data_IF_495798060796
#
_entry.id   IF_495798060796
#
_cell.length_a   1.000
_cell.length_b   1.000
_cell.length_c   1.000
_cell.angle_alpha   90.00
_cell.angle_beta   90.00
_cell.angle_gamma   90.00
#
_symmetry.space_group_name_H-M   'P 1'
#
loop_
_entity.id
_entity.type
_entity.pdbx_description
1 polymer ?
#
# COMPACT_ATOMS: atom_id res chain seq x y z
N UNK A 1 -22.38 19.64 -6.51
CA UNK A 1 -21.13 19.35 -6.07
C UNK A 1 -20.10 19.11 -6.48
N UNK A 2 -18.81 19.00 -6.27
CA UNK A 2 -17.55 18.55 -6.01
C UNK A 2 -17.21 18.42 -4.98
N UNK A 3 -16.37 17.14 -4.45
CA UNK A 3 -16.06 16.65 -3.39
C UNK A 3 -15.96 15.56 -3.58
N UNK A 4 -15.15 14.32 -3.28
CA UNK A 4 -15.08 12.75 -3.14
C UNK A 4 -14.60 12.43 -4.44
N UNK A 5 -15.68 11.88 -5.30
CA UNK A 5 -15.67 10.82 -6.37
C UNK A 5 -14.42 11.36 -7.67
N UNK A 6 -14.35 12.52 -8.05
CA UNK A 6 -13.60 13.26 -8.34
C UNK A 6 -11.96 13.21 -8.10
N UNK A 7 -11.85 13.47 -7.04
CA UNK A 7 -10.13 12.95 -6.59
C UNK A 7 -10.09 11.38 -6.30
N UNK A 8 -11.32 10.60 -5.87
CA UNK A 8 -10.55 9.05 -6.35
C UNK A 8 -10.61 8.63 -7.90
N UNK A 9 -11.07 9.56 -8.81
CA UNK A 9 -10.67 9.58 -10.23
C UNK A 9 -8.82 9.95 -10.82
N UNK A 10 -8.61 11.26 -10.33
CA UNK A 10 -7.37 11.82 -9.83
C UNK A 10 -6.23 10.93 -9.55
N UNK A 11 -6.76 10.45 -8.30
CA UNK A 11 -5.97 8.94 -7.68
C UNK A 11 -5.03 8.23 -9.05
N UNK A 12 -5.03 8.13 -9.81
CA UNK A 12 -4.79 7.08 -11.02
C UNK A 12 -3.87 7.90 -11.83
N UNK A 13 -3.64 9.12 -12.19
CA UNK A 13 -2.80 8.98 -13.05
C UNK A 13 -1.72 9.87 -12.39
N UNK A 14 -1.25 9.56 -11.30
CA UNK A 14 -0.08 10.07 -10.48
C UNK A 14 0.94 8.67 -10.23
N UNK A 15 0.48 7.59 -10.52
CA UNK A 15 0.65 5.89 -9.83
C UNK A 15 2.05 5.70 -10.76
N UNK A 16 1.92 5.96 -12.65
CA UNK A 16 2.58 6.03 -13.59
C UNK A 16 4.07 7.18 -13.38
N UNK A 17 3.86 7.48 -12.69
CA UNK A 17 5.04 9.06 -12.79
C UNK A 17 6.02 8.86 -11.54
N UNK A 18 5.25 8.19 -10.20
CA UNK A 18 7.03 8.10 -9.18
C UNK A 18 8.12 7.21 -10.03
N UNK A 19 8.70 6.86 -11.21
CA UNK A 19 10.20 6.29 -11.00
C UNK A 19 11.06 7.55 -11.77
N UNK A 20 10.47 8.48 -12.39
CA UNK A 20 11.43 9.45 -13.07
C UNK A 20 11.15 11.13 -12.74
N UNK A 21 11.00 11.50 -11.40
CA UNK A 21 10.61 12.87 -11.39
C UNK A 21 10.40 12.91 -9.86
N UNK A 22 10.64 13.99 -9.55
CA UNK A 22 11.46 15.15 -9.40
C UNK A 22 10.87 15.98 -11.08
N UNK A 23 9.81 16.59 -10.32
CA UNK A 23 9.28 18.15 -10.61
C UNK A 23 7.99 18.76 -10.87
N UNK A 24 8.00 19.94 -10.10
CA UNK A 24 6.82 21.12 -10.26
C UNK A 24 5.76 21.17 -10.82
N UNK A 25 4.91 22.47 -9.82
CA UNK A 25 4.52 23.14 -10.93
C UNK A 25 3.09 23.39 -9.96
N UNK A 26 2.00 24.54 -10.26
CA UNK A 26 1.13 24.84 -9.47
C UNK A 26 -0.26 25.21 -10.41
N UNK A 27 -1.64 25.48 -10.02
CA UNK A 27 -2.72 25.75 -10.48
C UNK A 27 -3.98 25.44 -10.40
N UNK A 28 -5.05 26.21 -9.93
CA UNK A 28 -6.42 26.37 -9.80
C UNK A 28 -7.40 26.11 -10.22
N UNK A 29 -8.57 25.87 -9.73
CA UNK A 29 -9.85 26.29 -10.87
C UNK A 29 -10.29 25.02 -11.45
N UNK A 30 -11.72 24.93 -11.85
CA UNK A 30 -12.80 25.75 -10.93
C UNK A 30 -14.31 24.07 -11.04
N UNK A 31 -15.57 24.17 -11.12
CA UNK A 31 -16.46 23.40 -10.04
C UNK A 31 -18.13 24.31 -10.87
N UNK A 32 -18.57 23.00 -11.69
CA UNK A 32 -20.14 22.78 -11.81
C UNK A 32 -20.43 21.53 -12.19
N UNK A 33 -21.84 21.14 -12.11
CA UNK A 33 -22.73 20.01 -11.45
C UNK A 33 -23.63 19.51 -11.92
N UNK A 34 -24.22 18.57 -12.33
CA UNK A 34 -25.83 17.93 -12.74
C UNK A 34 -26.07 17.16 -11.19
N UNK A 35 -27.41 17.07 -10.88
CA UNK A 35 -27.80 16.46 -9.84
C UNK A 35 -28.86 15.35 -10.14
N UNK A 36 -29.35 14.39 -9.98
CA UNK A 36 -30.32 13.20 -9.93
C UNK A 36 -30.37 12.40 -8.55
N UNK A 37 -31.34 11.53 -8.49
CA UNK A 37 -31.65 11.52 -7.35
C UNK A 37 -30.72 11.03 -6.08
N UNK A 38 -30.95 11.67 -4.73
CA UNK A 38 -30.66 10.61 -3.59
C UNK A 38 -31.04 10.02 -2.83
N UNK A 39 -31.02 9.01 -1.76
CA UNK A 39 -31.59 8.45 -0.36
C UNK A 39 -31.01 9.39 0.24
N UNK A 40 -31.28 10.01 1.31
CA UNK A 40 -30.88 11.36 2.05
C UNK A 40 -30.68 11.22 3.09
N UNK A 41 -29.28 11.56 3.56
CA UNK A 41 -28.12 11.94 4.50
C UNK A 41 -28.30 11.13 6.15
N UNK A 42 -27.04 10.86 6.64
CA UNK A 42 -26.83 10.64 8.21
C UNK A 42 -27.46 9.20 8.73
N UNK A 43 -27.74 8.09 8.26
CA UNK A 43 -27.48 6.55 8.61
C UNK A 43 -26.18 6.12 8.22
N UNK A 44 -25.54 6.67 9.57
CA UNK A 44 -24.66 5.89 10.32
C UNK A 44 -24.89 4.06 10.17
N UNK A 45 -24.45 2.78 9.22
CA UNK A 45 -24.89 1.53 9.27
C UNK A 45 -24.09 1.03 10.03
N UNK A 46 -24.51 0.30 11.72
CA UNK A 46 -23.53 -0.75 11.58
C UNK A 46 -22.64 -1.50 10.76
N UNK A 47 -21.22 -1.42 11.29
CA UNK A 47 -20.75 -2.48 10.40
C UNK A 47 -20.73 -3.95 10.17
N UNK A 48 -21.73 -4.68 11.43
CA UNK A 48 -22.48 -5.95 11.26
C UNK A 48 -23.61 -6.23 11.22
N UNK A 49 -24.52 -5.09 10.29
CA UNK A 49 -25.41 -4.81 10.27
C UNK A 49 -26.28 -5.13 8.37
N UNK A 50 -24.19 -4.82 7.99
CA UNK A 50 -25.25 -4.59 5.84
C UNK A 50 -24.63 -6.42 5.54
N UNK A 51 -25.09 -7.64 6.55
CA UNK A 51 -25.36 -8.39 6.15
C UNK A 51 -24.45 -9.19 5.63
N UNK A 52 -24.40 -10.93 5.65
CA UNK A 52 -23.50 -11.99 4.57
C UNK A 52 -22.53 -11.89 6.18
N UNK A 53 -21.40 -12.63 5.40
CA UNK A 53 -20.10 -13.18 5.87
C UNK A 53 -19.00 -11.77 5.95
N UNK A 54 -18.08 -10.99 7.05
CA UNK A 54 -17.26 -10.31 7.01
C UNK A 54 -16.18 -11.08 6.59
N UNK A 55 -14.73 -10.74 6.21
CA UNK A 55 -13.98 -10.85 5.94
C UNK A 55 -13.22 -10.51 7.48
N UNK A 56 -12.05 -12.10 7.32
CA UNK A 56 -11.32 -11.83 9.16
C UNK A 56 -10.10 -12.69 9.05
N UNK A 57 -9.37 -12.42 8.12
CA UNK A 57 -8.14 -12.68 7.83
C UNK A 57 -7.04 -11.96 8.42
N UNK A 58 -5.62 -12.45 8.80
CA UNK A 58 -4.70 -11.98 9.14
C UNK A 58 -4.17 -10.85 8.38
N UNK A 59 -4.01 -9.64 8.74
CA UNK A 59 -3.49 -8.63 8.24
C UNK A 59 -2.72 -7.63 9.24
N UNK A 60 -1.14 -8.03 9.31
CA UNK A 60 -0.55 -7.64 10.10
C UNK A 60 0.76 -7.13 9.03
N UNK A 61 1.14 -7.41 7.66
CA UNK A 61 2.30 -6.88 7.14
C UNK A 61 1.90 -7.05 5.19
N UNK A 62 2.52 -7.09 4.60
CA UNK A 62 2.83 -7.54 2.95
C UNK A 62 2.49 -8.59 3.03
N UNK A 63 3.07 -9.55 3.57
CA UNK A 63 3.04 -11.28 3.13
C UNK A 63 1.80 -11.47 3.39
N UNK A 64 0.98 -11.04 4.68
CA UNK A 64 -0.02 -11.24 4.66
C UNK A 64 -1.06 -11.16 3.94
N UNK A 65 -1.42 -9.69 3.22
CA UNK A 65 -1.86 -8.90 2.09
C UNK A 65 -1.91 -9.99 1.08
N UNK A 66 -0.48 -10.22 0.74
CA UNK A 66 -0.17 -10.68 -0.91
C UNK A 66 -0.67 -12.21 -0.80
N UNK A 67 -0.66 -12.71 0.60
CA UNK A 67 -1.41 -14.03 0.72
C UNK A 67 -3.02 -14.20 0.49
N UNK A 68 -4.07 -13.05 0.55
CA UNK A 68 -5.07 -12.80 0.68
C UNK A 68 -5.39 -11.83 -0.92
N UNK A 69 -4.08 -11.55 -2.05
CA UNK A 69 -4.33 -10.85 -3.13
C UNK A 69 -4.27 -11.76 -4.16
N UNK A 70 -5.18 -11.75 -5.12
CA UNK A 70 -4.84 -12.73 -6.31
C UNK A 70 -3.86 -12.75 -6.86
N UNK A 71 -3.16 -13.50 -8.31
CA UNK A 71 -2.00 -13.11 -9.32
C UNK A 71 -1.88 -11.92 -9.70
N UNK A 72 -1.07 -11.75 -10.28
CA UNK A 72 -0.60 -10.61 -11.01
C UNK A 72 -0.46 -9.03 -10.81
N UNK A 73 0.19 -9.16 -9.22
CA UNK A 73 0.46 -7.82 -8.99
C UNK A 73 1.80 -7.60 -9.45
N UNK A 74 1.77 -5.85 -9.34
CA UNK A 74 3.44 -5.48 -9.85
C UNK A 74 4.42 -4.67 -9.14
N UNK A 75 2.87 -4.07 -8.18
CA UNK A 75 3.57 -3.73 -6.96
C UNK A 75 2.83 -3.50 -5.82
N UNK A 76 3.19 -3.91 -4.78
CA UNK A 76 2.50 -4.31 -3.87
C UNK A 76 3.28 -2.95 -1.83
N UNK A 77 2.51 -2.26 -1.69
CA UNK A 77 2.33 -1.59 -0.17
C UNK A 77 1.95 -2.24 1.48
N UNK A 78 2.55 -2.16 2.05
CA UNK A 78 1.50 -2.48 3.35
C UNK A 78 2.04 -1.10 4.24
N UNK A 79 1.43 -0.16 5.09
CA UNK A 79 1.92 0.35 5.84
C UNK A 79 0.75 0.36 7.48
N UNK A 80 1.30 -0.26 8.14
CA UNK A 80 0.80 0.18 9.55
C UNK A 80 0.82 1.40 10.18
N UNK A 81 -0.39 2.46 9.52
CA UNK A 81 -0.28 3.78 10.05
C UNK A 81 -0.14 4.19 11.44
N UNK A 82 -0.81 3.55 12.37
CA UNK A 82 -0.72 3.50 14.06
C UNK A 82 0.75 3.71 14.41
N UNK A 83 1.83 2.84 14.10
CA UNK A 83 2.71 2.30 14.53
C UNK A 83 3.64 3.09 13.41
N UNK A 84 3.52 3.52 12.29
CA UNK A 84 4.53 4.47 11.96
C UNK A 84 4.46 5.55 12.22
N UNK A 85 3.29 6.20 12.45
CA UNK A 85 2.86 7.50 13.04
C UNK A 85 3.79 8.50 14.25
N UNK A 86 3.91 6.93 14.67
CA UNK A 86 4.87 7.00 15.97
C UNK A 86 6.55 7.11 15.82
N UNK A 87 6.91 6.67 14.80
CA UNK A 87 8.17 6.53 14.23
C UNK A 87 8.62 8.03 13.67
N UNK A 88 10.00 7.64 13.99
CA UNK A 88 10.79 9.03 12.95
C UNK A 88 10.48 9.04 11.72
N UNK A 89 10.03 8.09 10.98
CA UNK A 89 9.59 7.92 9.30
C UNK A 89 8.33 8.21 9.35
N UNK A 90 7.60 8.66 10.00
CA UNK A 90 5.90 9.02 10.29
C UNK A 90 6.33 9.89 9.01
N UNK A 91 6.28 11.34 9.24
CA UNK A 91 6.71 12.53 8.36
C UNK A 91 6.69 12.36 7.02
N UNK A 92 7.70 11.47 6.89
CA UNK A 92 8.59 11.38 5.50
C UNK A 92 7.08 9.97 4.42
N UNK A 93 6.65 8.99 5.45
CA UNK A 93 5.88 8.38 4.84
C UNK A 93 4.23 8.81 4.86
N UNK A 94 3.91 9.69 5.59
CA UNK A 94 2.95 10.65 5.26
C UNK A 94 2.67 11.05 4.26
N UNK A 95 4.03 12.32 3.97
CA UNK A 95 4.38 12.87 2.81
C UNK A 95 4.48 12.00 1.15
N UNK A 96 5.02 10.69 1.42
CA UNK A 96 4.95 9.29 0.02
C UNK A 96 3.47 9.24 -0.04
N UNK A 97 3.07 8.50 0.63
CA UNK A 97 1.55 8.57 0.68
C UNK A 97 0.59 9.62 0.00
N UNK A 98 0.78 10.61 0.40
CA UNK A 98 0.01 12.09 -0.20
C UNK A 98 0.44 12.21 -1.03
N UNK A 99 1.74 12.08 -1.55
CA UNK A 99 1.98 12.83 -3.28
C UNK A 99 1.62 11.42 -3.97
N UNK A 100 1.53 9.63 -3.66
CA UNK A 100 1.06 8.56 -4.69
C UNK A 100 -0.45 9.09 -4.40
N UNK A 101 -1.20 9.48 -3.58
CA UNK A 101 -2.76 9.48 -3.54
C UNK A 101 -3.76 8.94 -2.56
N UNK A 102 -2.88 8.14 -1.62
CA UNK A 102 -3.50 7.62 -0.66
C UNK A 102 -2.82 7.95 0.54
N UNK A 103 -2.83 9.58 0.53
CA UNK A 103 -2.90 10.24 1.95
C UNK A 103 -3.95 9.96 2.96
N UNK A 104 -3.39 10.05 4.14
CA UNK A 104 -4.46 9.85 5.15
C UNK A 104 -5.51 10.44 5.02
N UNK A 105 -6.02 11.40 5.04
CA UNK A 105 -7.18 12.09 4.13
C UNK A 105 -8.07 11.57 3.33
N UNK A 106 -7.47 10.83 2.43
CA UNK A 106 -8.01 10.47 1.88
C UNK A 106 -8.40 8.80 1.89
N UNK A 107 -7.90 8.62 2.76
CA UNK A 107 -8.11 6.62 3.59
C UNK A 107 -9.04 6.76 4.68
N UNK A 108 -9.21 8.06 5.83
CA UNK A 108 -10.39 8.09 6.08
C UNK A 108 -11.18 8.51 5.84
N UNK A 109 -11.22 10.05 4.69
CA UNK A 109 -12.48 10.38 3.79
C UNK A 109 -13.15 9.28 3.76
N UNK A 110 -12.40 7.97 2.89
CA UNK A 110 -12.91 6.88 2.26
C UNK A 110 -13.76 6.00 3.38
N UNK A 111 -13.67 6.01 4.67
CA UNK A 111 -14.48 5.23 5.54
C UNK A 111 -15.40 6.36 6.06
N UNK A 112 -15.20 7.70 6.74
CA UNK A 112 -15.62 8.50 7.61
C UNK A 112 -15.13 7.65 8.89
N UNK A 113 -13.51 7.20 8.95
CA UNK A 113 -13.33 6.68 10.36
C UNK A 113 -11.87 6.79 10.24
N UNK A 114 -10.64 6.55 11.08
CA UNK A 114 -9.20 6.54 11.31
C UNK A 114 -9.05 5.62 10.56
N UNK A 115 -7.93 5.76 9.45
CA UNK A 115 -7.26 4.21 8.72
C UNK A 115 -6.05 3.74 9.44
N UNK A 116 -6.24 2.67 10.22
CA UNK A 116 -5.31 1.84 10.97
C UNK A 116 -4.08 1.37 10.78
N UNK A 117 -4.71 0.90 9.82
CA UNK A 117 -3.50 -0.11 8.54
C UNK A 117 -4.29 0.00 7.13
N UNK A 118 -3.13 -0.53 5.99
CA UNK A 118 -3.38 0.18 4.69
C UNK A 118 -2.57 -0.54 3.94
N UNK A 119 -3.12 -1.95 3.34
CA UNK A 119 -2.25 -2.07 1.80
C UNK A 119 -2.91 -1.90 0.69
N UNK A 120 -1.79 -1.38 -0.07
CA UNK A 120 -2.37 -1.12 -1.66
C UNK A 120 -1.78 -2.03 -2.51
N UNK A 121 -2.41 -2.25 -4.01
CA UNK A 121 -1.67 -3.24 -4.42
C UNK A 121 -2.26 -2.68 -6.38
N UNK A 122 -1.26 -2.86 -7.27
CA UNK A 122 -1.60 -2.37 -8.74
C UNK A 122 -1.21 -3.73 -9.37
N UNK A 123 -1.79 -4.31 -10.58
CA UNK A 123 -1.77 -5.18 -11.27
C UNK A 123 -0.82 -4.94 -12.67
N UNK A 124 -0.42 -5.63 -13.86
CA UNK A 124 -0.38 -5.69 -14.86
C UNK A 124 -0.60 -5.09 -16.03
N UNK A 125 -2.02 -5.55 -15.97
CA UNK A 125 -3.48 -5.71 -16.87
C UNK A 125 -4.22 -4.09 -16.73
N UNK A 126 -3.72 -3.32 -16.30
CA UNK A 126 -4.23 -1.95 -16.55
C UNK A 126 -3.97 -0.81 -15.68
N UNK A 127 -3.70 0.12 -15.89
CA UNK A 127 -3.51 1.49 -14.83
C UNK A 127 -4.52 2.05 -13.96
N UNK A 128 -6.02 0.93 -14.53
CA UNK A 128 -7.63 1.21 -13.75
C UNK A 128 -7.25 -0.48 -12.60
N UNK A 129 -6.68 -1.35 -12.43
CA UNK A 129 -6.55 -2.58 -11.39
C UNK A 129 -5.73 -2.22 -10.60
N UNK A 130 -6.65 -2.18 -9.33
CA UNK A 130 -5.67 -1.85 -7.84
C UNK A 130 -6.37 -2.87 -6.96
N UNK A 131 -5.96 -3.09 -5.89
CA UNK A 131 -6.86 -3.51 -4.72
C UNK A 131 -6.35 -2.51 -3.17
N UNK A 132 -7.35 -2.06 -2.73
CA UNK A 132 -6.58 -1.61 -1.22
C UNK A 132 -7.64 -2.53 -0.41
N UNK A 133 -7.00 -2.78 0.99
CA UNK A 133 -6.89 -3.06 1.96
C UNK A 133 -6.74 -2.22 2.93
N UNK A 134 -7.90 -2.39 4.13
CA UNK A 134 -7.43 -1.22 5.13
C UNK A 134 -8.27 -1.98 6.32
N UNK A 135 -7.51 -1.56 7.09
CA UNK A 135 -8.34 -1.56 8.52
C UNK A 135 -8.48 -0.22 9.60
N UNK A 136 -9.74 0.47 9.93
CA UNK A 136 -10.01 1.74 10.51
C UNK A 136 -10.97 1.32 12.06
N UNK A 137 -10.66 2.41 12.80
CA UNK A 137 -12.10 2.65 13.70
C UNK A 137 -12.44 4.09 13.96
N UNK A 138 -13.62 4.06 14.21
CA UNK A 138 -14.60 3.09 14.39
C UNK A 138 -15.18 2.72 13.83
N UNK A 139 -15.59 1.15 13.89
CA UNK A 139 -15.69 0.33 12.53
C UNK A 139 -17.21 0.42 12.11
N UNK A 140 -17.38 1.40 10.84
CA UNK A 140 -18.49 1.95 11.00
C UNK A 140 -18.78 2.14 9.74
N UNK A 141 -20.01 2.21 8.76
CA UNK A 141 -20.43 2.15 7.31
C UNK A 141 -21.09 3.76 7.18
N UNK A 142 -20.29 4.70 6.39
CA UNK A 142 -20.20 6.12 6.18
C UNK A 142 -20.37 6.06 4.77
N UNK A 143 -21.29 5.44 4.21
CA UNK A 143 -21.40 5.80 2.47
C UNK A 143 -22.81 4.82 2.08
N UNK A 144 -22.81 5.38 1.11
CA UNK A 144 -24.25 4.94 0.42
C UNK A 144 -23.65 3.75 -0.97
N UNK A 145 -24.43 2.82 -0.71
CA UNK A 145 -24.26 1.34 -1.47
C UNK A 145 -25.42 0.47 -2.01
N UNK A 146 -25.16 0.04 -2.96
CA UNK A 146 -25.99 -1.52 -4.08
C UNK A 146 -25.68 -2.72 -3.28
N UNK A 147 -26.12 -3.20 -2.24
CA UNK A 147 -25.41 -4.68 -1.90
C UNK A 147 -25.70 -4.92 -3.08
N UNK A 148 -24.76 -6.66 -2.87
CA UNK A 148 -24.79 -7.21 -4.32
C UNK A 148 -24.24 -9.05 -3.43
N UNK A 149 -24.93 -9.86 -3.46
CA UNK A 149 -24.27 -11.43 -3.20
C UNK A 149 -23.62 -11.91 -3.82
N UNK A 150 -22.40 -12.11 -3.05
CA UNK A 150 -21.37 -12.84 -3.86
C UNK A 150 -20.49 -14.58 -2.95
N UNK A 151 -21.53 -15.56 -2.99
CA UNK A 151 -21.10 -16.63 -1.97
C UNK A 151 -21.84 -16.33 -0.60
N UNK A 152 -21.12 -16.10 -0.04
CA UNK A 152 -21.27 -16.06 1.40
C UNK A 152 -21.20 -14.36 2.01
N UNK A 153 -20.67 -13.58 1.08
CA UNK A 153 -20.10 -12.27 1.31
C UNK A 153 -21.51 -11.32 0.29
N UNK A 154 -21.62 -10.07 1.04
CA UNK A 154 -22.44 -9.13 0.36
C UNK A 154 -21.25 -8.06 0.07
N UNK A 155 -21.32 -8.22 -1.17
CA UNK A 155 -20.80 -6.62 -1.67
C UNK A 155 -20.82 -5.30 -2.75
N UNK A 156 -20.54 -4.55 -1.45
CA UNK A 156 -21.02 -3.29 -1.11
C UNK A 156 -20.60 -1.92 -2.71
N UNK A 157 -21.41 -2.32 -3.55
CA UNK A 157 -21.19 -1.74 -5.16
C UNK A 157 -21.53 0.13 -4.65
N UNK A 158 -20.25 1.07 -4.16
CA UNK A 158 -20.48 2.30 -3.59
C UNK A 158 -21.04 3.19 -5.02
N UNK A 159 -21.76 4.02 -4.98
CA UNK A 159 -22.75 5.08 -5.30
C UNK A 159 -21.85 5.96 -5.34
N UNK A 160 -20.43 6.61 -4.37
CA UNK A 160 -19.86 7.68 -4.70
C UNK A 160 -18.59 7.64 -5.42
N UNK A 161 -18.19 6.41 -5.66
CA UNK A 161 -16.60 5.94 -6.85
C UNK A 161 -17.42 4.78 -7.90
N UNK A 162 -18.26 4.07 -7.67
CA UNK A 162 -18.72 3.00 -8.44
C UNK A 162 -17.38 1.41 -8.37
N UNK A 163 -17.30 1.69 -7.49
CA UNK A 163 -16.22 0.51 -7.00
C UNK A 163 -17.08 -0.66 -6.23
N UNK A 164 -16.35 -1.58 -5.78
CA UNK A 164 -16.71 -2.49 -4.70
C UNK A 164 -16.02 -2.49 -3.59
N UNK A 165 -16.67 -2.83 -2.46
CA UNK A 165 -16.34 -2.70 -1.27
C UNK A 165 -16.31 -4.01 -0.31
N UNK A 166 -16.12 -5.00 0.63
CA UNK A 166 -16.47 -5.72 1.45
C UNK A 166 -16.08 -5.73 2.70
N UNK A 167 -16.92 -5.65 3.47
CA UNK A 167 -16.05 -5.24 4.99
C UNK A 167 -15.54 -6.33 5.29
N UNK A 168 -14.50 -6.40 6.41
CA UNK A 168 -14.36 -6.96 7.63
C UNK A 168 -13.17 -6.90 7.92
N UNK A 169 -12.20 -7.56 8.38
CA UNK A 169 -10.54 -7.57 8.68
C UNK A 169 -10.24 -8.62 7.94
N UNK A 170 -9.22 -7.79 6.75
CA UNK A 170 -9.28 -6.13 6.43
C UNK A 170 -10.78 -5.86 5.60
N UNK A 171 -11.07 -4.33 5.36
CA UNK A 171 -12.27 -4.59 4.71
C UNK A 171 -11.26 -4.33 3.71
N UNK A 172 -12.17 -4.86 2.04
CA UNK A 172 -11.90 -4.27 1.17
C UNK A 172 -12.15 -3.61 -0.11
N UNK A 173 -11.73 -2.90 -0.87
CA UNK A 173 -11.83 -2.15 -1.99
C UNK A 173 -10.83 -2.26 -2.68
N UNK A 174 -11.88 -1.64 -4.47
CA UNK A 174 -11.55 -1.85 -5.46
C UNK A 174 -12.60 -1.82 -6.74
N UNK A 175 -11.72 -1.71 -7.83
CA UNK A 175 -12.89 -2.29 -8.87
C UNK A 175 -13.49 -4.44 -9.12
N UNK A 176 -14.34 -4.42 -8.98
CA UNK A 176 -15.23 -5.51 -8.85
C UNK A 176 -14.48 -6.39 -9.26
N UNK A 177 -14.08 -6.70 -10.15
CA UNK A 177 -12.80 -8.16 -10.44
C UNK A 177 -12.21 -8.49 -9.86
N UNK A 178 -11.65 -7.44 -9.37
CA UNK A 178 -10.35 -7.77 -7.82
C UNK A 178 -10.63 -7.93 -6.76
N UNK A 179 -11.69 -7.34 -6.15
CA UNK A 179 -12.65 -7.29 -4.77
C UNK A 179 -12.99 -9.05 -5.13
N UNK A 180 -13.79 -9.59 -6.10
CA UNK A 180 -14.23 -10.89 -6.15
C UNK A 180 -13.11 -11.98 -6.61
N UNK A 181 -12.01 -11.56 -7.30
CA UNK A 181 -11.09 -12.36 -7.22
C UNK A 181 -10.12 -12.44 -5.77
N UNK A 182 -9.99 -11.34 -5.27
CA UNK A 182 -9.75 -11.60 -3.63
C UNK A 182 -10.44 -12.59 -2.65
N UNK A 183 -12.21 -12.64 -2.85
CA UNK A 183 -12.66 -13.29 -2.02
C UNK A 183 -12.53 -14.89 -2.68
N UNK A 184 -12.47 -15.34 -3.69
CA UNK A 184 -12.16 -16.54 -4.40
C UNK A 184 -10.47 -16.76 -4.10
N UNK A 185 -9.89 -15.82 -3.16
CA UNK A 185 -8.83 -16.52 -2.51
C UNK A 185 -9.19 -16.54 -1.34
N UNK A 186 -9.75 -16.10 -0.81
CA UNK A 186 -10.16 -16.26 0.13
C UNK A 186 -11.22 -17.39 1.01
N UNK A 187 -11.67 -17.69 0.01
CA UNK A 187 -12.68 -19.35 0.03
C UNK A 187 -11.61 -20.35 -0.23
N UNK A 188 -10.52 -20.18 -0.82
CA UNK A 188 -9.70 -21.16 -1.18
C UNK A 188 -10.35 -21.82 -2.38
N UNK A 189 -10.37 -20.72 -3.37
CA UNK A 189 -10.99 -21.32 -4.57
C UNK A 189 -10.54 -21.20 -6.09
N UNK A 190 -9.77 -20.42 -5.52
CA UNK A 190 -8.28 -19.79 -5.99
C UNK A 190 -7.07 -19.88 -4.91
N UNK A 191 -6.19 -20.65 -5.60
CA UNK A 191 -4.97 -20.78 -4.80
C UNK A 191 -3.98 -20.00 -5.08
N UNK A 192 -3.77 -19.46 -6.43
CA UNK A 192 -3.21 -18.29 -6.87
C UNK A 192 -2.64 -17.33 -6.68
N UNK A 193 -1.57 -17.03 -5.58
CA UNK A 193 -1.93 -15.63 -4.39
C UNK A 193 -0.87 -14.89 -5.30
N UNK A 194 -0.75 -13.22 -5.07
CA UNK A 194 0.70 -12.41 -5.25
C UNK A 194 1.93 -12.66 -4.39
N UNK A 195 1.51 -13.35 -3.53
CA UNK A 195 2.33 -13.77 -2.59
C UNK A 195 3.55 -14.72 -3.54
N UNK A 196 3.38 -15.67 -3.95
CA UNK A 196 3.87 -16.62 -4.86
C UNK A 196 5.27 -16.02 -5.53
N UNK A 197 4.57 -14.85 -6.19
CA UNK A 197 5.33 -14.28 -6.99
C UNK A 197 6.27 -13.44 -6.04
N UNK A 198 6.46 -12.98 -4.86
CA UNK A 198 7.52 -12.38 -4.16
C UNK A 198 7.82 -13.16 -3.13
N UNK A 199 7.57 -14.59 -3.05
CA UNK A 199 7.98 -15.34 -1.83
C UNK A 199 9.92 -15.67 -2.02
N UNK A 200 10.51 -15.21 -3.13
CA UNK A 200 11.62 -15.39 -2.37
C UNK A 200 12.34 -14.03 -1.85
N UNK A 201 11.61 -13.12 -2.06
CA UNK A 201 12.53 -12.06 -1.93
C UNK A 201 11.66 -11.51 -0.41
N UNK A 202 10.24 -11.93 -0.26
CA UNK A 202 9.90 -11.76 1.06
C UNK A 202 10.03 -12.88 2.11
N UNK A 203 10.29 -14.03 2.21
CA UNK A 203 11.02 -15.06 3.02
C UNK A 203 12.36 -14.12 3.68
N UNK A 204 13.62 -13.55 3.11
CA UNK A 204 13.93 -12.76 3.89
C UNK A 204 13.75 -11.06 4.46
N UNK A 205 12.30 -10.97 4.20
CA UNK A 205 11.88 -9.77 4.56
C UNK A 205 11.61 -9.94 6.30
N UNK A 206 12.02 -8.64 6.90
CA UNK A 206 11.40 -8.38 8.32
C UNK A 206 10.40 -7.83 8.59
N UNK A 207 9.80 -8.05 9.47
CA UNK A 207 8.52 -6.94 9.50
C UNK A 207 8.92 -5.76 10.10
N UNK A 208 8.21 -4.84 9.47
CA UNK A 208 8.04 -3.45 9.32
C UNK A 208 6.81 -2.65 9.12
N UNK A 209 6.85 -1.80 9.95
CA UNK A 209 5.77 -0.79 9.97
C UNK A 209 5.31 -0.20 8.20
N UNK A 210 6.66 -0.13 7.53
CA UNK A 210 6.24 0.53 6.41
C UNK A 210 6.79 -1.08 5.34
N UNK A 211 5.97 -1.52 3.92
CA UNK A 211 6.82 -2.61 3.54
C UNK A 211 6.05 -2.15 2.28
N UNK A 212 7.17 -2.04 1.03
CA UNK A 212 6.71 -2.37 -0.14
C UNK A 212 7.83 -3.36 -0.87
N UNK A 213 6.86 -3.75 -1.94
CA UNK A 213 7.54 -4.59 -3.11
C UNK A 213 7.20 -4.30 -4.74
N UNK A 214 8.16 -4.57 -5.64
CA UNK A 214 7.74 -4.57 -7.07
C UNK A 214 8.75 -5.15 -7.90
N UNK A 215 8.14 -5.64 -9.19
CA UNK A 215 9.08 -5.88 -9.84
C UNK A 215 8.73 -5.36 -11.37
N UNK A 216 8.79 -4.14 -11.13
CA UNK A 216 8.48 -2.73 -12.38
C UNK A 216 9.50 -1.89 -12.56
N UNK A 217 11.10 -2.86 -12.31
CA UNK A 217 11.94 -1.62 -11.95
C UNK A 217 12.97 -2.42 -13.19
N UNK A 218 13.96 -1.78 -13.58
CA UNK A 218 15.18 -1.85 -14.48
C UNK A 218 16.53 -2.58 -13.39
N UNK A 219 16.86 -2.45 -12.18
CA UNK A 219 18.04 -2.11 -11.62
C UNK A 219 18.10 -3.68 -10.94
N UNK A 220 17.13 -4.54 -11.22
CA UNK A 220 16.88 -5.73 -10.46
C UNK A 220 15.29 -6.00 -11.08
N UNK A 221 15.52 -7.87 -10.73
CA UNK A 221 14.21 -8.70 -11.00
C UNK A 221 13.42 -8.35 -10.12
N UNK A 222 13.36 -8.06 -8.86
CA UNK A 222 12.49 -7.42 -8.21
C UNK A 222 13.00 -6.56 -6.66
N UNK A 223 12.57 -5.99 -6.36
CA UNK A 223 12.87 -4.84 -5.10
C UNK A 223 11.89 -4.86 -4.29
N UNK A 224 12.35 -5.38 -3.01
CA UNK A 224 11.79 -4.85 -1.26
C UNK A 224 12.57 -3.70 -0.60
N UNK A 225 11.89 -2.98 0.02
CA UNK A 225 11.90 -1.94 0.52
C UNK A 225 10.91 -2.03 2.21
N UNK A 226 11.47 -2.22 3.61
CA UNK A 226 11.36 -1.91 4.70
C UNK A 226 11.92 -1.44 5.32
N UNK A 227 10.83 -0.34 6.27
CA UNK A 227 11.46 0.76 7.22
C UNK A 227 10.70 0.33 8.63
N UNK A 228 11.23 0.67 9.65
CA UNK A 228 11.13 -0.27 11.30
C UNK A 228 11.95 1.01 12.19
N UNK A 229 11.26 1.45 13.42
CA UNK A 229 11.60 2.05 14.15
C UNK A 229 12.88 1.58 14.96
N UNK A 230 14.01 2.62 14.51
CA UNK A 230 15.05 1.97 15.12
C UNK A 230 15.60 2.33 16.67
N UNK A 231 16.15 2.24 17.79
CA UNK A 231 16.61 2.44 19.21
C UNK A 231 17.01 4.20 19.04
N UNK A 232 16.96 4.80 19.39
CA UNK A 232 17.45 5.99 20.10
C UNK A 232 16.68 7.29 19.03
N UNK A 233 15.85 7.11 18.90
CA UNK A 233 15.02 7.82 17.47
C UNK A 233 15.41 7.80 16.25
N UNK A 234 16.93 6.81 16.04
CA UNK A 234 17.02 6.36 14.94
C UNK A 234 16.04 5.80 13.57
N UNK A 235 16.11 5.32 12.83
CA UNK A 235 15.88 4.37 11.31
C UNK A 235 16.07 3.34 11.03
N UNK A 236 15.67 2.08 10.68
CA UNK A 236 16.29 0.75 10.11
C UNK A 236 15.75 0.92 8.86
N UNK A 237 16.21 0.68 7.49
CA UNK A 237 15.96 0.79 6.56
C UNK A 237 16.69 -1.12 5.83
N UNK A 238 15.53 -1.94 5.83
CA UNK A 238 16.17 -3.23 4.96
C UNK A 238 15.68 -3.13 3.76
N UNK A 239 16.80 -3.05 2.59
CA UNK A 239 16.27 -3.15 1.21
C UNK A 239 16.58 -4.42 0.47
N UNK A 240 16.29 -5.24 -0.12
CA UNK A 240 16.19 -6.42 -0.46
C UNK A 240 15.89 -6.36 -1.95
N UNK A 241 17.54 -7.05 -2.97
CA UNK A 241 17.24 -7.02 -4.31
C UNK A 241 17.42 -8.35 -4.27
N UNK A 242 16.55 -8.92 -5.61
CA UNK A 242 16.86 -10.24 -6.39
C UNK A 242 17.26 -9.47 -8.26
N UNK A 243 18.45 -10.93 -8.45
CA UNK A 243 19.33 -10.14 -9.64
C UNK A 243 19.74 -9.00 -9.82
N UNK A 244 20.22 -8.39 -8.72
CA UNK A 244 20.29 -6.80 -8.85
C UNK A 244 21.30 -7.10 -10.10
N UNK A 245 21.42 -5.58 -10.84
CA UNK A 245 22.74 -5.47 -12.04
C UNK A 245 23.71 -5.16 -11.19
N UNK A 246 25.00 -5.55 -11.97
CA UNK A 246 26.67 -5.94 -11.46
C UNK A 246 26.39 -4.16 -11.14
N UNK A 247 25.78 -3.34 -11.27
CA UNK A 247 26.40 -1.58 -11.34
C UNK A 247 25.94 -0.94 -10.04
N UNK A 248 24.46 -1.74 -9.70
CA UNK A 248 23.64 -2.24 -8.45
C UNK A 248 24.54 -2.22 -7.02
N UNK A 249 25.12 -3.54 -7.73
CA UNK A 249 25.87 -4.24 -6.54
C UNK A 249 27.26 -3.92 -6.33
N UNK A 250 27.76 -3.16 -7.33
CA UNK A 250 29.14 -2.27 -7.19
C UNK A 250 29.22 -0.76 -6.09
N UNK A 251 27.56 -0.24 -6.48
CA UNK A 251 27.78 1.02 -5.89
C UNK A 251 26.66 0.78 -4.43
N UNK A 252 26.46 -0.56 -3.78
CA UNK A 252 25.76 -0.86 -2.75
C UNK A 252 27.07 -0.83 -2.19
N UNK A 253 28.30 -2.11 -2.73
CA UNK A 253 29.54 -2.13 -2.04
C UNK A 253 30.58 -1.02 -1.43
N UNK A 254 30.49 0.07 -2.87
CA UNK A 254 31.05 1.51 -2.23
C UNK A 254 30.07 2.17 -1.38
N UNK A 255 28.96 2.20 -1.38
CA UNK A 255 28.25 3.43 -0.54
C UNK A 255 28.24 2.14 0.84
N UNK A 256 28.70 1.13 1.05
CA UNK A 256 28.84 0.27 2.30
C UNK A 256 30.37 0.67 2.97
N UNK A 257 31.85 0.61 2.01
CA UNK A 257 32.80 0.98 2.32
C UNK A 257 32.78 2.30 3.41
N UNK A 258 32.20 3.29 2.64
CA UNK A 258 32.13 4.88 3.58
C UNK A 258 30.77 5.29 4.26
N UNK A 259 30.30 3.91 4.86
CA UNK A 259 29.08 3.88 5.64
C UNK A 259 28.92 5.17 6.36
N UNK A 260 30.36 4.62 7.44
CA UNK A 260 30.79 5.26 8.61
C UNK A 260 31.25 6.36 8.74
N UNK A 261 31.79 7.34 7.84
CA UNK A 261 31.78 8.67 7.37
C UNK A 261 30.92 9.06 7.18
N UNK A 262 29.66 8.68 6.18
CA UNK A 262 28.30 9.19 5.82
C UNK A 262 27.62 9.22 7.20
N UNK A 263 28.14 9.01 7.92
CA UNK A 263 27.12 8.90 9.63
C UNK A 263 26.17 7.47 9.74
N UNK A 264 26.77 6.51 9.28
CA UNK A 264 25.44 5.24 9.36
C UNK A 264 26.37 4.77 10.72
N UNK A 265 25.28 4.51 11.62
CA UNK A 265 25.53 3.78 13.01
C UNK A 265 25.99 1.98 12.60
N UNK A 266 24.67 1.06 11.31
CA UNK A 266 25.24 0.01 10.63
C UNK A 266 24.89 0.38 9.10
N UNK A 267 25.51 -0.33 8.65
CA UNK A 267 25.64 -1.03 6.87
C UNK A 267 26.10 -2.18 6.73
N UNK A 268 25.03 -3.27 6.87
CA UNK A 268 25.42 -4.36 6.60
C UNK A 268 24.62 -5.17 5.19
N UNK A 269 25.67 -5.56 4.34
CA UNK A 269 25.14 -6.24 3.48
C UNK A 269 25.78 -7.55 3.47
N UNK A 270 24.51 -8.62 2.95
CA UNK A 270 24.38 -9.88 2.96
C UNK A 270 23.68 -10.34 1.55
N UNK A 271 25.12 -11.36 0.93
CA UNK A 271 24.67 -11.89 -0.05
C UNK A 271 24.56 -12.81 0.04
N UNK A 272 23.10 -13.51 -0.83
CA UNK A 272 22.87 -14.75 -0.64
C UNK A 272 22.60 -15.76 -2.10
N UNK A 273 23.70 -16.42 -2.78
CA UNK A 273 22.98 -16.30 -4.33
C UNK A 273 22.43 -15.44 -4.94
N UNK A 274 21.13 -15.31 -5.20
CA UNK A 274 20.70 -14.17 -6.32
C UNK A 274 20.52 -13.49 -5.78
N UNK A 275 20.36 -13.27 -4.39
CA UNK A 275 19.81 -12.16 -3.11
C UNK A 275 21.20 -11.26 -3.02
N UNK A 276 20.48 -9.99 -2.61
CA UNK A 276 21.51 -8.74 -1.87
C UNK A 276 20.24 -8.40 -1.00
N UNK A 277 20.89 -8.27 0.50
CA UNK A 277 20.27 -7.70 1.22
C UNK A 277 21.00 -6.79 2.10
N UNK A 278 20.37 -5.55 2.22
CA UNK A 278 20.78 -4.49 2.83
C UNK A 278 20.30 -4.10 3.96
N UNK A 279 20.96 -4.05 5.07
CA UNK A 279 20.18 -3.23 6.17
C UNK A 279 20.88 -1.92 6.94
N UNK A 280 20.51 -0.47 6.82
CA UNK A 280 21.18 0.24 7.37
C UNK A 280 20.25 0.69 8.55
N UNK A 281 21.11 1.71 9.89
CA UNK A 281 20.54 1.99 10.44
C UNK A 281 21.34 3.40 10.73
N UNK A 282 20.03 4.35 10.91
CA UNK A 282 21.29 6.10 11.24
C UNK A 282 20.30 6.72 11.60
N UNK A 283 19.79 8.04 11.60
CA UNK A 283 19.03 9.02 11.83
C UNK A 283 18.07 9.33 10.41
N UNK A 284 16.87 9.34 10.69
CA UNK A 284 15.57 9.16 9.51
C UNK A 284 16.85 10.25 8.41
N UNK A 285 16.78 11.13 8.27
CA UNK A 285 17.10 11.94 7.55
C UNK A 285 18.73 11.08 6.60
N UNK A 286 19.43 10.56 7.12
CA UNK A 286 20.38 9.59 6.94
C UNK A 286 19.81 8.95 5.67
N UNK A 287 18.93 7.71 6.62
CA UNK A 287 18.38 6.52 5.95
C UNK A 287 17.33 6.81 4.78
N UNK A 288 16.78 7.95 4.52
CA UNK A 288 16.04 8.23 3.63
C UNK A 288 16.67 9.09 2.78
N UNK A 289 17.77 9.84 2.72
CA UNK A 289 18.69 10.38 1.57
C UNK A 289 19.41 9.50 1.00
N UNK A 290 19.83 8.29 1.62
CA UNK A 290 20.50 6.92 1.08
C UNK A 290 20.74 6.68 -0.40
N UNK A 291 19.01 6.71 -0.91
CA UNK A 291 18.98 6.14 -2.13
C UNK A 291 19.13 7.09 -2.66
N UNK A 292 19.52 8.54 -2.97
CA UNK A 292 19.30 9.61 -3.94
C UNK A 292 20.94 9.83 -3.65
N UNK A 293 22.05 9.00 -3.53
CA UNK A 293 23.30 9.68 -3.59
C UNK A 293 23.83 7.96 -4.55
#
# INVERSE_FOLDING_TARGET
>A
MKSAGAKVLALFLVSTMVLSSIAYFTGSSEKKSGRESSVTENQTIDFLDVGGRLVNEPFSSIDDALRLTPEGVEMAEYVDIEAISESPAGPFIRSQLQMEGLGIDILDGLYGANTTRMYFATFKESNSSFLLMTTFEPKVVRFDFIPKWYGSYNVLQRMDTGRSNVLGNPTIFGPERNVLATLDVIEGANRNTSYTAYETVLLEAPRAEYQRVTDNITFADQFYIGLTAGENNTLVRTTIYLNPSVEVVEKIKSLGANSTERGFEEYNITQMDDLMVVSIRSTPVNVISEAYK
#
